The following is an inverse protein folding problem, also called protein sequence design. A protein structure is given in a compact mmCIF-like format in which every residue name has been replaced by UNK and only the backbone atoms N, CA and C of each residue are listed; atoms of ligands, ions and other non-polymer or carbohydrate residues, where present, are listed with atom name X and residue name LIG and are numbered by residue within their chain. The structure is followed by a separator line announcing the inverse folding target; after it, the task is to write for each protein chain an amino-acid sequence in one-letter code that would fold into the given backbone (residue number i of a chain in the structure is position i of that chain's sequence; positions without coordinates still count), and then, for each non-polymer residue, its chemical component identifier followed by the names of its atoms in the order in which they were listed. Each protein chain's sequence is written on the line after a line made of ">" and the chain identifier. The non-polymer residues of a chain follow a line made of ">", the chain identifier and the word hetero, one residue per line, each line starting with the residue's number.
data_IF_855951442686
#
_entry.id   IF_855951442686
#
_cell.length_a   1.000
_cell.length_b   1.000
_cell.length_c   1.000
_cell.angle_alpha   90.00
_cell.angle_beta   90.00
_cell.angle_gamma   90.00
#
_symmetry.space_group_name_H-M   'P 1'
#
loop_
_entity.id
_entity.type
_entity.pdbx_description
1 polymer ?
#
# COMPACT_ATOMS: atom_id res chain seq x y z
N UNK A 1 10.76 -7.06 1.96
CA UNK A 1 11.67 -5.53 1.33
C UNK A 1 11.56 -4.51 3.18
N UNK A 2 12.02 -3.54 2.84
CA UNK A 2 11.63 -2.27 3.93
C UNK A 2 10.26 -1.74 4.22
N UNK A 3 10.18 -1.48 4.89
CA UNK A 3 8.79 -0.57 4.94
C UNK A 3 8.55 1.04 4.09
N UNK A 4 9.72 1.38 4.23
CA UNK A 4 9.86 2.93 4.10
C UNK A 4 10.36 2.49 2.07
N UNK A 5 10.81 1.29 1.46
CA UNK A 5 11.05 1.18 0.09
C UNK A 5 9.64 0.72 -0.47
N UNK A 6 8.44 0.24 0.43
CA UNK A 6 7.64 -0.03 -0.18
C UNK A 6 6.45 1.21 -0.13
N UNK A 7 6.69 2.05 0.72
CA UNK A 7 5.91 3.35 0.85
C UNK A 7 6.08 4.23 -0.28
N UNK A 8 7.47 4.09 -0.79
CA UNK A 8 7.98 4.99 -1.92
C UNK A 8 7.41 4.50 -2.78
N UNK A 9 7.22 2.95 -3.12
CA UNK A 9 6.54 2.18 -4.06
C UNK A 9 4.90 2.57 -4.48
N UNK A 10 4.51 2.58 -3.29
CA UNK A 10 2.75 2.70 -3.22
C UNK A 10 2.60 4.54 -3.72
N UNK A 11 3.40 5.71 -3.12
CA UNK A 11 3.27 6.85 -3.76
C UNK A 11 3.51 7.28 -4.70
N UNK A 12 4.33 6.46 -5.14
CA UNK A 12 4.80 7.01 -6.62
C UNK A 12 4.52 6.17 -7.61
N UNK A 13 3.17 5.15 -7.63
CA UNK A 13 2.17 4.67 -7.93
C UNK A 13 0.67 5.33 -7.59
N UNK A 14 0.99 6.91 -7.09
CA UNK A 14 -0.30 7.67 -6.92
C UNK A 14 -1.34 6.65 -6.03
N UNK A 15 -0.69 6.22 -4.94
CA UNK A 15 -1.22 5.83 -3.63
C UNK A 15 -1.44 7.05 -2.79
N UNK A 16 -2.49 7.34 -2.29
CA UNK A 16 -2.40 8.65 -1.66
C UNK A 16 -2.59 7.74 -0.04
N UNK A 17 -1.95 8.66 0.92
CA UNK A 17 -2.43 8.14 2.50
C UNK A 17 -3.53 8.80 3.01
N UNK A 18 -4.08 8.26 3.43
CA UNK A 18 -5.38 8.61 4.62
C UNK A 18 -5.59 8.75 5.47
N UNK A 19 -4.97 7.62 6.67
CA UNK A 19 -5.10 7.27 8.26
C UNK A 19 -4.26 6.71 8.51
N UNK A 20 -3.47 7.01 9.70
CA UNK A 20 -2.88 5.84 10.04
C UNK A 20 -3.05 5.49 11.29
N UNK A 21 -3.43 4.03 11.77
CA UNK A 21 -4.08 3.93 13.63
C UNK A 21 -3.24 2.33 13.67
N UNK A 22 -2.85 3.17 15.17
CA UNK A 22 -2.09 2.08 16.08
C UNK A 22 -1.07 0.88 15.05
N UNK A 23 -1.84 -0.18 14.35
CA UNK A 23 -0.92 -1.61 13.87
C UNK A 23 -0.88 -1.29 12.60
N UNK A 24 -2.10 -0.21 11.76
CA UNK A 24 -1.69 -0.38 10.21
C UNK A 24 -2.12 1.10 9.81
N UNK A 25 -1.11 1.08 8.69
CA UNK A 25 -1.41 2.59 8.01
C UNK A 25 -2.49 2.11 6.61
N UNK A 26 -3.16 3.17 6.21
CA UNK A 26 -4.28 3.22 5.38
C UNK A 26 -4.01 3.92 4.26
N UNK A 27 -3.89 3.40 3.06
CA UNK A 27 -3.80 4.33 1.86
C UNK A 27 -4.86 4.18 1.13
N UNK A 28 -5.23 4.21 -0.24
CA UNK A 28 -6.62 4.88 -0.99
C UNK A 28 -5.71 5.32 -2.64
N UNK A 29 -6.41 4.82 -3.54
CA UNK A 29 -6.12 5.00 -4.00
C UNK A 29 -7.53 4.90 -5.76
N UNK A 30 -7.98 5.68 -6.42
CA UNK A 30 -9.26 5.28 -7.06
C UNK A 30 -10.64 4.68 -6.60
N UNK A 31 -11.09 4.82 -5.43
CA UNK A 31 -11.95 4.48 -4.77
C UNK A 31 -11.50 3.11 -4.11
N UNK A 32 -10.48 2.16 -4.05
CA UNK A 32 -9.72 1.60 -3.60
C UNK A 32 -8.86 1.89 -2.25
N UNK A 33 -9.37 1.00 -1.13
CA UNK A 33 -8.41 0.97 0.41
C UNK A 33 -7.64 0.49 0.43
N UNK A 34 -6.24 0.40 0.62
CA UNK A 34 -5.28 -0.62 1.00
C UNK A 34 -4.33 -0.44 2.31
N UNK A 35 -4.29 -1.24 3.54
CA UNK A 35 -4.03 -1.37 4.65
C UNK A 35 -2.40 -2.15 4.70
N UNK A 36 -1.44 -0.95 5.23
CA UNK A 36 -0.13 -1.27 4.95
C UNK A 36 0.14 -1.88 6.79
N UNK A 37 0.69 -2.92 6.54
CA UNK A 37 0.90 -2.94 8.20
C UNK A 37 2.35 -2.43 8.69
N UNK A 38 2.12 -2.18 10.05
CA UNK A 38 3.40 -1.23 10.62
C UNK A 38 4.92 -1.78 10.96
N UNK A 39 4.89 -3.16 9.94
CA UNK A 39 6.00 -3.83 10.63
C UNK A 39 7.30 -3.25 10.12
N UNK A 40 8.72 -3.22 10.08
CA UNK A 40 10.17 -3.02 9.57
C UNK A 40 10.29 -3.20 8.34
N UNK A 41 9.68 -4.60 8.38
CA UNK A 41 9.88 -5.72 7.07
C UNK A 41 8.47 -5.95 6.61
N UNK A 42 8.13 -5.88 5.46
CA UNK A 42 6.79 -6.07 4.44
C UNK A 42 6.96 -7.00 4.01
N UNK A 43 6.32 -8.20 4.45
CA UNK A 43 6.07 -9.53 3.77
C UNK A 43 6.17 -9.46 2.13
N UNK A 44 6.69 -10.61 1.57
CA UNK A 44 6.37 -10.70 0.27
C UNK A 44 4.85 -11.14 0.12
N UNK A 45 3.62 -11.64 0.73
CA UNK A 45 2.76 -11.76 1.28
C UNK A 45 1.52 -10.28 0.70
N UNK A 46 2.27 -9.03 1.23
CA UNK A 46 1.31 -7.75 1.48
C UNK A 46 1.58 -7.08 0.11
N UNK A 47 2.92 -7.35 -0.63
CA UNK A 47 3.17 -6.73 -2.13
C UNK A 47 2.21 -7.28 -3.35
N UNK A 48 2.51 -8.95 -3.40
CA UNK A 48 1.58 -9.55 -3.49
C UNK A 48 0.23 -9.00 -3.75
N UNK A 49 -0.05 -8.62 -2.72
CA UNK A 49 -1.76 -8.43 -2.66
C UNK A 49 -1.58 -6.96 -2.57
N UNK A 50 -0.79 -6.24 -2.41
CA UNK A 50 -0.67 -4.47 -2.91
C UNK A 50 -0.86 -4.47 -4.55
N UNK A 51 -0.07 -5.20 -5.60
CA UNK A 51 0.05 -5.54 -6.87
C UNK A 51 -1.30 -5.77 -7.45
N UNK A 52 -2.45 -6.77 -7.27
CA UNK A 52 -3.16 -7.04 -7.37
C UNK A 52 -4.49 -5.91 -7.15
N UNK A 53 -4.45 -4.97 -6.37
CA UNK A 53 -4.85 -3.64 -5.88
C UNK A 53 -4.53 -3.05 -6.88
N UNK A 54 -3.14 -2.75 -7.06
CA UNK A 54 -3.06 -1.46 -7.67
C UNK A 54 -3.27 -1.79 -9.13
N UNK A 55 -2.75 -2.83 -10.15
CA UNK A 55 -3.33 -3.26 -11.22
C UNK A 55 -4.88 -3.62 -11.41
N UNK A 56 -5.74 -3.37 -10.59
CA UNK A 56 -7.18 -2.84 -10.73
C UNK A 56 -7.20 -1.22 -10.40
N UNK A 57 -6.60 -0.71 -9.95
CA UNK A 57 -7.16 0.86 -10.06
C UNK A 57 -6.14 1.12 -11.58
N UNK A 58 -5.36 0.71 -11.79
CA UNK A 58 -5.25 1.21 -13.31
C UNK A 58 -5.59 0.66 -14.83
N UNK A 59 -6.97 0.48 -14.40
CA UNK A 59 -7.86 -0.82 -15.42
C UNK A 59 -8.96 0.19 -15.38
N UNK A 60 -9.00 0.69 -14.77
CA UNK A 60 -10.58 2.17 -14.45
C UNK A 60 -11.00 3.78 -14.84
#
# INVERSE_FOLDING_TARGET
>A
MRRRDFIRLIEENGWEFVREGGEHTIYQKAGRIFSVPRHREISPGVVRSWRRENERTEEA
#
